data_IF_237249419088
#
_entry.id   IF_237249419088
#
_cell.length_a   1.000
_cell.length_b   1.000
_cell.length_c   1.000
_cell.angle_alpha   90.00
_cell.angle_beta   90.00
_cell.angle_gamma   90.00
#
_symmetry.space_group_name_H-M   'P 1'
#
loop_
_entity.id
_entity.type
_entity.pdbx_description
1 polymer ?
#
# COMPACT_ATOMS: atom_id res chain seq x y z
N UNK A 1 0.10 -9.54 -13.23
CA UNK A 1 0.65 -8.33 -12.60
C UNK A 1 -0.12 -7.34 -12.70
N UNK A 2 -0.75 -7.20 -14.24
CA UNK A 2 -1.34 -5.62 -14.01
C UNK A 2 -2.57 -5.54 -13.63
N UNK A 3 -3.27 -6.64 -13.32
CA UNK A 3 -4.90 -6.44 -12.80
C UNK A 3 -4.45 -6.61 -11.76
N UNK A 4 -3.30 -7.07 -10.43
CA UNK A 4 -3.17 -6.62 -9.06
C UNK A 4 -2.86 -5.26 -9.53
N UNK A 5 -1.54 -4.28 -9.78
CA UNK A 5 -1.77 -2.82 -9.79
C UNK A 5 -2.60 -2.21 -10.38
N UNK A 6 -4.08 -2.71 -11.15
CA UNK A 6 -5.15 -1.93 -11.44
C UNK A 6 -6.21 -1.85 -10.17
N UNK A 7 -5.89 -3.11 -9.41
CA UNK A 7 -6.62 -2.96 -8.37
C UNK A 7 -5.90 -2.14 -6.82
N UNK A 8 -4.48 -2.28 -6.90
CA UNK A 8 -3.74 -1.34 -5.98
C UNK A 8 -4.57 -0.03 -6.44
N UNK A 9 -4.65 0.66 -7.39
CA UNK A 9 -4.88 1.74 -7.74
C UNK A 9 -5.97 2.36 -7.22
N UNK A 10 -6.83 1.34 -7.91
CA UNK A 10 -8.25 1.37 -7.46
C UNK A 10 -8.98 1.72 -5.62
N UNK A 11 -7.62 1.20 -4.71
CA UNK A 11 -7.88 1.07 -3.50
C UNK A 11 -7.45 2.05 -3.45
N UNK A 12 -5.64 2.58 -3.75
CA UNK A 12 -5.41 4.38 -3.29
C UNK A 12 -6.02 5.10 -3.32
N UNK A 13 -5.92 6.10 -2.16
CA UNK A 13 -6.61 7.56 -2.26
C UNK A 13 -6.15 8.50 -3.01
N UNK A 14 -7.21 8.74 -3.49
CA UNK A 14 -7.08 9.42 -4.81
C UNK A 14 -7.30 10.82 -4.45
N UNK A 15 -6.39 11.48 -3.66
CA UNK A 15 -6.61 12.54 -3.17
C UNK A 15 -5.84 13.97 -4.34
N UNK A 16 -4.70 13.21 -4.56
CA UNK A 16 -3.57 14.46 -5.99
C UNK A 16 -3.79 13.39 -6.82
N UNK A 17 -3.56 11.83 -7.02
CA UNK A 17 -3.54 11.20 -8.17
C UNK A 17 -2.18 10.45 -7.56
N UNK A 18 -1.05 11.13 -7.28
CA UNK A 18 -0.04 11.28 -7.28
C UNK A 18 0.58 9.44 -6.64
N UNK A 19 -0.08 8.78 -5.37
CA UNK A 19 -0.02 7.50 -4.76
C UNK A 19 -0.74 6.80 -5.94
N UNK A 20 -1.58 6.96 -6.95
CA UNK A 20 -2.26 6.06 -7.72
C UNK A 20 -1.12 5.65 -9.32
N UNK A 21 -0.66 7.19 -9.24
CA UNK A 21 0.34 6.96 -10.75
C UNK A 21 1.38 6.76 -10.58
N UNK A 22 1.69 6.95 -9.05
CA UNK A 22 3.42 6.12 -8.25
C UNK A 22 3.33 3.99 -8.71
N UNK A 23 2.24 3.57 -8.45
CA UNK A 23 2.07 2.40 -8.45
C UNK A 23 2.49 1.59 -9.75
N UNK A 24 3.62 1.17 -9.59
CA UNK A 24 4.09 0.51 -10.85
C UNK A 24 4.75 -0.85 -10.55
N UNK A 25 5.24 -1.80 -11.65
CA UNK A 25 4.61 -3.05 -11.50
C UNK A 25 6.32 -3.88 -11.91
N UNK A 26 7.04 -4.78 -11.26
CA UNK A 26 8.20 -5.03 -11.90
C UNK A 26 8.25 -6.78 -11.93
N UNK A 27 8.65 -7.55 -13.30
CA UNK A 27 9.08 -8.87 -13.17
C UNK A 27 10.47 -9.13 -13.35
N UNK A 28 10.86 -9.64 -12.27
CA UNK A 28 12.38 -10.01 -12.26
C UNK A 28 12.48 -12.00 -12.25
N UNK A 29 13.67 -12.25 -12.75
CA UNK A 29 13.70 -13.89 -12.39
C UNK A 29 14.99 -13.36 -11.30
N UNK A 30 14.69 -14.36 -10.56
CA UNK A 30 15.63 -14.99 -9.08
C UNK A 30 15.94 -16.28 -9.55
N UNK A 31 16.71 -16.86 -9.95
CA UNK A 31 17.31 -18.06 -10.28
C UNK A 31 16.42 -18.34 -11.06
N UNK A 32 16.01 -19.67 -11.13
CA UNK A 32 14.54 -20.65 -11.36
C UNK A 32 13.26 -19.87 -10.91
N UNK A 33 13.25 -18.99 -10.27
CA UNK A 33 11.82 -18.05 -10.01
C UNK A 33 11.23 -17.00 -10.55
N UNK A 34 10.41 -17.14 -10.76
CA UNK A 34 9.85 -15.97 -11.54
C UNK A 34 8.77 -14.78 -10.71
N UNK A 35 9.65 -14.21 -10.07
CA UNK A 35 9.24 -12.96 -9.30
C UNK A 35 8.63 -11.47 -10.09
N UNK A 36 6.80 -11.44 -9.57
CA UNK A 36 6.27 -10.76 -9.99
C UNK A 36 6.11 -9.19 -8.33
N UNK A 37 6.47 -8.01 -8.53
CA UNK A 37 6.00 -7.03 -7.70
C UNK A 37 5.50 -6.05 -8.18
N UNK A 38 4.40 -5.37 -7.22
CA UNK A 38 4.04 -4.24 -7.32
C UNK A 38 4.49 -3.01 -6.16
N UNK A 39 5.09 -2.07 -6.53
CA UNK A 39 5.33 -1.44 -5.59
C UNK A 39 5.52 0.13 -6.38
N UNK A 40 6.10 0.80 -5.01
CA UNK A 40 6.07 2.21 -4.88
C UNK A 40 7.38 2.93 -4.38
N UNK A 41 7.86 4.01 -5.02
CA UNK A 41 8.67 4.62 -4.44
C UNK A 41 8.12 5.87 -3.31
N UNK A 42 7.28 6.41 -3.47
CA UNK A 42 6.19 7.36 -2.60
C UNK A 42 6.91 7.09 -1.27
N UNK A 43 8.16 7.96 -0.35
CA UNK A 43 8.02 8.15 1.03
C UNK A 43 7.14 7.84 1.94
N UNK A 44 5.79 8.18 1.74
CA UNK A 44 4.84 8.41 2.36
C UNK A 44 3.88 7.09 2.03
N UNK A 45 4.04 6.64 1.45
CA UNK A 45 3.72 5.23 0.64
C UNK A 45 2.80 4.18 2.06
N UNK A 46 3.92 3.81 2.69
CA UNK A 46 3.91 3.06 3.35
C UNK A 46 3.03 3.64 4.66
N UNK A 47 3.28 4.53 4.86
CA UNK A 47 2.29 5.74 6.64
C UNK A 47 1.35 5.57 6.31
N UNK A 48 0.56 5.35 4.68
CA UNK A 48 -1.17 5.12 3.72
C UNK A 48 -1.48 3.66 4.25
N UNK A 49 -0.60 2.92 3.92
CA UNK A 49 -0.78 1.39 3.46
C UNK A 49 -0.79 1.24 4.96
N UNK A 50 -0.04 1.44 6.12
CA UNK A 50 -0.17 0.69 7.57
C UNK A 50 -0.49 1.64 8.59
N UNK A 51 -1.03 3.10 8.20
CA UNK A 51 -1.56 4.18 8.99
C UNK A 51 -0.43 4.53 9.69
N UNK A 52 -0.66 5.52 10.71
CA UNK A 52 0.31 6.04 11.60
C UNK A 52 -0.34 6.36 13.02
N UNK A 53 0.50 6.68 14.10
CA UNK A 53 0.49 6.67 15.20
C UNK A 53 -1.29 5.76 16.17
N UNK A 54 -1.91 6.16 17.15
CA UNK A 54 -2.51 5.81 17.72
C UNK A 54 -3.91 5.34 16.84
N UNK A 55 -4.03 5.96 15.83
CA UNK A 55 -5.52 5.91 15.16
C UNK A 55 -5.08 4.51 14.19
N UNK A 56 -3.83 4.76 12.90
CA UNK A 56 -3.31 3.29 12.58
C UNK A 56 -3.12 2.21 13.72
N UNK A 57 -2.77 2.33 14.91
CA UNK A 57 -2.66 0.89 15.49
C UNK A 57 -4.17 0.81 16.22
N UNK A 58 -5.55 1.65 16.07
CA UNK A 58 -6.84 1.02 16.71
C UNK A 58 -7.17 0.79 15.00
N UNK A 59 -6.95 0.70 14.09
CA UNK A 59 -7.49 0.67 12.74
C UNK A 59 -6.53 0.28 11.99
N UNK A 60 -6.09 -1.32 12.30
CA UNK A 60 -4.79 -1.50 11.04
C UNK A 60 -5.75 -2.94 10.33
N UNK A 61 -6.92 -3.13 10.34
CA UNK A 61 -7.55 -4.24 9.64
C UNK A 61 -7.08 -4.20 7.98
N UNK A 62 -6.66 -5.32 8.12
CA UNK A 62 -6.35 -5.49 6.35
C UNK A 62 -5.04 -5.18 5.80
N UNK A 63 -3.85 -5.06 7.09
CA UNK A 63 -2.65 -4.70 6.48
C UNK A 63 -1.73 -6.25 6.28
N UNK A 64 -0.68 -6.33 5.97
CA UNK A 64 -0.14 -7.73 5.77
C UNK A 64 0.27 -8.12 6.91
N UNK A 65 -0.55 -8.78 7.14
CA UNK A 65 -0.10 -10.19 8.52
C UNK A 65 1.74 -10.68 8.69
N UNK A 66 2.19 -10.50 7.31
CA UNK A 66 3.91 -10.88 7.52
C UNK A 66 4.67 -9.49 8.10
N UNK A 67 3.77 -8.35 8.12
CA UNK A 67 4.51 -7.32 8.20
C UNK A 67 4.41 -6.42 10.10
N UNK A 68 4.73 -7.06 10.92
CA UNK A 68 5.36 -6.80 12.33
C UNK A 68 5.21 -4.78 11.98
N UNK A 69 4.35 -4.13 12.32
CA UNK A 69 4.27 -2.55 12.16
C UNK A 69 4.42 -2.37 13.64
N UNK A 70 5.39 -1.57 13.79
CA UNK A 70 5.43 -0.98 15.80
C UNK A 70 4.96 0.78 15.20
N UNK A 71 3.68 0.99 16.37
CA UNK A 71 3.38 2.03 16.05
C UNK A 71 3.24 2.88 17.40
N UNK A 72 3.84 4.26 17.36
CA UNK A 72 4.08 5.64 18.43
C UNK A 72 3.08 5.73 19.52
N UNK A 73 2.62 5.04 20.02
CA UNK A 73 0.90 5.35 20.84
C UNK A 73 1.39 6.98 21.87
N UNK A 74 2.55 7.72 21.25
CA UNK A 74 2.56 8.72 21.88
C UNK A 74 1.75 9.88 20.91
N UNK A 75 0.82 10.64 21.09
CA UNK A 75 0.94 11.93 19.89
C UNK A 75 1.74 12.93 19.86
N UNK A 76 1.95 13.33 18.44
CA UNK A 76 2.99 14.35 18.62
C UNK A 76 2.85 15.76 18.61
N UNK A 77 3.26 16.43 18.77
CA UNK A 77 2.58 18.16 18.70
C UNK A 77 3.71 18.71 17.67
N UNK A 78 3.01 19.91 17.11
CA UNK A 78 3.96 20.50 15.77
C UNK A 78 3.29 22.38 16.20
N UNK A 79 3.91 23.03 16.02
CA UNK A 79 3.39 24.66 16.45
C UNK A 79 3.11 24.73 15.33
N UNK A 80 1.42 25.72 15.20
CA UNK A 80 0.76 26.20 13.88
C UNK A 80 1.99 26.85 12.56
N UNK A 81 2.83 27.60 13.16
CA UNK A 81 3.85 28.38 12.20
C UNK A 81 4.76 27.00 11.76
N UNK A 82 4.80 25.99 11.92
CA UNK A 82 5.36 24.53 11.54
C UNK A 82 4.72 24.12 10.24
N UNK A 83 3.11 24.26 10.58
CA UNK A 83 2.33 23.42 9.56
C UNK A 83 1.12 24.43 9.33
N UNK A 84 1.00 23.65 7.51
CA UNK A 84 -0.30 24.16 7.36
C UNK A 84 -1.19 23.23 6.96
N UNK A 85 -1.92 23.08 7.99
CA UNK A 85 -3.01 21.97 8.32
C UNK A 85 -4.08 21.83 7.21
N UNK A 86 -3.98 22.88 6.35
CA UNK A 86 -4.79 22.58 5.49
C UNK A 86 -6.31 22.25 5.34
N UNK A 87 -6.87 20.66 5.03
CA UNK A 87 -8.40 20.75 5.15
C UNK A 87 -8.41 19.62 6.06
N UNK A 88 -7.15 19.68 7.26
CA UNK A 88 -7.26 18.91 7.45
C UNK A 88 -7.56 19.30 9.29
N UNK A 89 -8.79 18.74 9.99
CA UNK A 89 -8.81 18.34 11.10
C UNK A 89 -7.95 18.23 12.45
N UNK A 90 -7.36 18.72 12.65
CA UNK A 90 -6.33 18.49 14.06
C UNK A 90 -7.14 19.17 15.44
N UNK A 91 -7.16 18.57 16.44
CA UNK A 91 -7.48 19.55 17.13
C UNK A 91 -6.03 20.27 17.82
N UNK A 92 -6.32 21.20 17.97
CA UNK A 92 -5.97 22.76 17.99
C UNK A 92 -5.46 22.96 19.85
N UNK A 93 -4.56 23.00 20.35
CA UNK A 93 -4.36 23.23 22.01
C UNK A 93 -3.33 24.33 22.45
N UNK A 94 -3.87 25.71 22.38
CA UNK A 94 -3.43 26.86 22.46
C UNK A 94 -2.72 27.15 20.89
N UNK A 95 -1.34 27.39 20.73
CA UNK A 95 -0.65 26.95 19.27
C UNK A 95 -0.54 26.02 19.02
N UNK A 96 -0.31 24.97 19.35
CA UNK A 96 0.13 23.51 19.06
C UNK A 96 -0.92 22.97 18.47
N UNK A 97 -0.90 21.94 17.00
CA UNK A 97 -1.53 20.58 16.61
C UNK A 97 -0.95 19.58 17.00
N UNK A 98 -2.12 18.91 18.10
CA UNK A 98 -1.96 17.08 18.66
C UNK A 98 -2.29 16.53 17.58
N UNK A 99 -1.41 15.73 16.65
CA UNK A 99 -1.67 14.04 15.82
C UNK A 99 -1.88 13.37 16.34
N UNK A 100 -2.83 12.68 16.39
CA UNK A 100 -2.98 11.43 17.16
C UNK A 100 -2.61 9.80 15.65
N UNK A 101 -1.81 10.51 14.27
CA UNK A 101 -1.52 10.10 13.25
C UNK A 101 -2.74 9.57 12.41
N UNK A 102 -2.68 8.70 11.13
CA UNK A 102 -3.85 8.21 10.46
C UNK A 102 -4.60 7.03 10.42
N UNK A 103 -5.68 6.77 9.87
CA UNK A 103 -6.41 4.58 9.82
C UNK A 103 -4.98 4.43 8.77
N UNK A 104 -5.09 3.19 8.62
CA UNK A 104 -4.40 2.62 7.85
C UNK A 104 -5.57 2.27 6.77
N UNK A 105 -5.40 2.78 4.88
CA UNK A 105 -5.72 2.13 3.94
C UNK A 105 -4.65 1.64 3.40
N UNK A 106 -4.89 0.05 3.89
CA UNK A 106 -4.03 -0.90 2.96
C UNK A 106 -4.67 -0.48 1.14
N UNK A 107 -4.00 -0.69 0.56
CA UNK A 107 -4.14 -0.73 -1.46
C UNK A 107 -3.30 -1.89 -1.66
N UNK A 108 -2.08 -1.94 -1.51
CA UNK A 108 -1.11 -3.28 -1.88
C UNK A 108 -1.69 -4.58 -1.27
N UNK A 109 -1.55 -4.85 0.03
CA UNK A 109 -1.93 -6.19 0.17
C UNK A 109 -3.32 -6.75 -0.08
N UNK A 110 -4.47 -6.09 -0.01
CA UNK A 110 -5.90 -6.50 -0.42
C UNK A 110 -5.61 -6.57 -1.87
N UNK A 111 -4.89 -5.71 -2.59
CA UNK A 111 -5.05 -6.24 -3.80
C UNK A 111 -4.39 -7.67 -4.92
N UNK A 112 -2.97 -7.77 -3.46
CA UNK A 112 -2.64 -8.82 -3.82
C UNK A 112 -3.47 -10.30 -3.07
N UNK A 113 -3.78 -10.42 -2.37
CA UNK A 113 -4.72 -11.28 -1.48
C UNK A 113 -5.54 -11.47 -2.38
N UNK A 114 -6.38 -10.24 -2.69
CA UNK A 114 -7.58 -11.02 -2.97
C UNK A 114 -7.97 -11.35 -5.21
N UNK A 115 -6.54 -10.97 -5.40
CA UNK A 115 -5.49 -11.17 -6.90
C UNK A 115 -5.26 -12.67 -7.14
N UNK A 116 -4.81 -13.17 -5.61
CA UNK A 116 -4.26 -14.47 -6.08
C UNK A 116 -4.47 -15.39 -6.87
N UNK A 117 -5.52 -15.68 -6.64
CA UNK A 117 -6.34 -16.53 -7.54
C UNK A 117 -6.37 -16.70 -9.07
N UNK A 118 -6.17 -15.29 -9.17
CA UNK A 118 -6.68 -14.83 -11.10
C UNK A 118 -5.08 -15.09 -11.49
N UNK A 119 -4.20 -14.96 -10.90
CA UNK A 119 -2.62 -14.59 -10.99
C UNK A 119 -2.54 -16.12 -11.33
N UNK A 120 -2.26 -16.66 -10.04
CA UNK A 120 -2.15 -18.04 -10.46
C UNK A 120 -2.61 -19.28 -11.48
N UNK A 121 -4.26 -18.93 -11.80
CA UNK A 121 -4.63 -19.47 -12.68
C UNK A 121 -4.18 -19.05 -14.13
N UNK A 122 -3.97 -17.62 -14.32
CA UNK A 122 -3.07 -16.98 -15.47
C UNK A 122 -1.67 -17.03 -16.02
N UNK A 123 -0.86 -17.74 -14.92
CA UNK A 123 0.55 -18.24 -14.50
C UNK A 123 0.54 -19.75 -15.35
N UNK A 124 -0.77 -20.87 -14.35
CA UNK A 124 -0.89 -21.92 -15.21
C UNK A 124 -1.34 -22.29 -16.66
N UNK A 125 -2.38 -21.49 -17.13
CA UNK A 125 -2.47 -21.10 -18.29
C UNK A 125 -1.35 -21.03 -19.51
N UNK A 126 -0.82 -20.13 -18.87
CA UNK A 126 0.29 -19.34 -19.96
C UNK A 126 1.58 -20.83 -19.60
N UNK A 127 1.93 -20.89 -18.82
CA UNK A 127 3.13 -22.53 -19.11
C UNK A 127 2.41 -23.66 -18.87
N UNK A 128 0.95 -23.82 -19.25
CA UNK A 128 0.38 -25.26 -20.29
C UNK A 128 0.38 -25.24 -21.59
N UNK A 129 0.21 -23.42 -22.17
CA UNK A 129 0.33 -23.20 -23.34
C UNK A 129 1.68 -23.32 -24.27
N UNK A 130 2.82 -22.72 -23.47
CA UNK A 130 4.15 -22.93 -24.15
C UNK A 130 4.63 -24.36 -23.82
N UNK A 131 4.17 -24.93 -22.68
CA UNK A 131 5.04 -26.75 -23.08
C UNK A 131 3.90 -27.11 -23.90
N UNK A 132 2.70 -27.12 -24.50
CA UNK A 132 2.46 -27.80 -25.75
C UNK A 132 3.20 -26.86 -27.01
N UNK A 133 3.05 -25.86 -26.92
CA UNK A 133 3.90 -24.96 -28.04
C UNK A 133 5.11 -25.79 -28.44
N UNK A 134 5.95 -26.36 -27.19
CA UNK A 134 7.36 -27.02 -27.60
C UNK A 134 7.27 -28.59 -27.73
N UNK A 135 6.33 -29.09 -27.78
CA UNK A 135 5.88 -30.56 -28.02
C UNK A 135 5.74 -30.87 -29.14
N UNK A 136 5.62 -29.38 -30.14
CA UNK A 136 4.99 -30.02 -31.61
C UNK A 136 6.01 -29.28 -32.78
#
# INVERSE_FOLDING_TARGET
MKVVQADARRLAPARDGELITSIKTRAKMDGDKAIGEVYTNLKYAPYVEFGTGPKGQASHSGISPEVSVTYKSSPWYVHEDQINVGPYHFQKIGEFYKMYGQPAQPYLYPALRDNQERVSKNISNYVRRKIREQIK
#
